data_IF_134745131673
#
_entry.id   IF_134745131673
#
_cell.length_a   1.000
_cell.length_b   1.000
_cell.length_c   1.000
_cell.angle_alpha   90.00
_cell.angle_beta   90.00
_cell.angle_gamma   90.00
#
_symmetry.space_group_name_H-M   'P 1'
#
loop_
_entity.id
_entity.type
_entity.pdbx_description
1 polymer ?
#
# COMPACT_ATOMS: atom_id res chain seq x y z
N UNK A 1 15.80 -5.87 22.33
CA UNK A 1 17.14 -4.19 22.66
C UNK A 1 15.92 -3.28 22.88
N UNK A 2 16.08 -2.37 23.47
CA UNK A 2 14.48 -1.47 23.89
C UNK A 2 15.17 -0.60 22.52
N UNK A 3 13.53 -0.24 21.86
CA UNK A 3 13.33 0.63 20.90
C UNK A 3 13.25 2.03 22.07
N UNK A 4 13.36 2.91 21.20
CA UNK A 4 13.52 4.54 21.68
C UNK A 4 12.33 4.74 21.00
N UNK A 5 10.95 5.21 22.07
CA UNK A 5 9.64 5.48 21.61
C UNK A 5 9.78 7.08 21.86
N UNK A 6 11.01 7.53 21.71
CA UNK A 6 11.08 8.88 22.47
C UNK A 6 11.46 9.76 21.26
N UNK A 7 11.65 9.31 20.04
CA UNK A 7 11.64 10.05 18.76
C UNK A 7 10.71 10.67 18.58
N UNK A 8 10.39 11.90 18.17
CA UNK A 8 9.35 12.55 18.26
C UNK A 8 9.15 12.42 16.54
N UNK A 9 7.61 12.35 15.74
CA UNK A 9 7.85 12.39 14.20
C UNK A 9 8.46 14.00 13.73
N UNK A 10 9.13 14.28 13.78
CA UNK A 10 9.69 15.69 13.37
C UNK A 10 9.61 15.54 12.07
N UNK A 11 8.34 16.16 11.72
CA UNK A 11 7.87 16.80 10.31
C UNK A 11 8.41 17.89 9.84
N UNK A 12 9.46 17.44 8.84
CA UNK A 12 10.42 18.84 8.26
C UNK A 12 10.12 19.98 7.86
N UNK A 13 9.35 21.02 8.75
CA UNK A 13 8.83 22.25 8.31
C UNK A 13 10.06 22.94 7.76
N UNK A 14 10.50 22.24 6.50
CA UNK A 14 10.89 23.44 5.45
C UNK A 14 10.24 23.48 4.27
N UNK A 15 9.99 25.09 4.49
CA UNK A 15 8.92 25.79 3.50
C UNK A 15 8.76 25.28 2.14
N UNK A 16 8.37 24.49 1.65
CA UNK A 16 8.08 24.23 0.43
C UNK A 16 7.45 25.24 -0.27
N UNK A 17 8.15 26.42 -0.70
CA UNK A 17 7.20 27.36 -1.79
C UNK A 17 6.03 26.80 -2.49
N UNK A 18 5.12 26.63 -1.99
CA UNK A 18 3.91 25.82 -2.82
C UNK A 18 2.96 26.89 -4.01
N UNK A 19 3.54 26.71 -5.23
CA UNK A 19 2.69 27.79 -6.46
C UNK A 19 1.38 27.33 -6.37
N UNK A 20 0.36 28.06 -6.31
CA UNK A 20 -1.30 28.15 -5.95
C UNK A 20 -1.12 27.38 -7.80
N UNK A 21 -1.21 26.13 -8.01
CA UNK A 21 -1.95 25.72 -8.95
C UNK A 21 -3.41 25.06 -8.47
N UNK A 22 -4.37 25.57 -9.26
CA UNK A 22 -6.01 25.09 -8.87
C UNK A 22 -6.20 23.61 -9.47
N UNK A 23 -6.53 22.41 -8.66
CA UNK A 23 -7.22 21.50 -9.28
C UNK A 23 -8.51 21.35 -9.06
N UNK A 24 -9.52 20.85 -9.78
CA UNK A 24 -10.77 20.26 -9.20
C UNK A 24 -11.66 20.97 -8.06
N UNK A 25 -11.23 22.22 -7.87
CA UNK A 25 -12.33 23.35 -6.89
C UNK A 25 -11.38 23.25 -5.35
N UNK A 26 -10.08 22.86 -5.77
CA UNK A 26 -9.62 22.32 -4.37
C UNK A 26 -8.00 23.02 -5.07
N UNK A 27 -7.27 24.34 -4.32
CA UNK A 27 -5.55 24.53 -4.68
C UNK A 27 -4.49 23.16 -4.21
N UNK A 28 -3.62 23.39 -4.99
CA UNK A 28 -2.55 22.41 -4.18
C UNK A 28 -2.23 22.91 -2.78
N UNK A 29 -2.09 24.36 -2.43
CA UNK A 29 -2.18 24.80 -1.08
C UNK A 29 -3.03 24.79 -0.41
N UNK A 30 -4.42 24.33 -0.37
CA UNK A 30 -5.65 23.98 0.28
C UNK A 30 -5.50 22.62 0.65
N UNK A 31 -5.16 21.94 -0.18
CA UNK A 31 -5.29 20.38 0.45
C UNK A 31 -3.90 20.19 1.03
N UNK A 32 -2.33 20.95 1.26
CA UNK A 32 -1.62 20.61 1.87
C UNK A 32 -1.75 21.47 3.42
N UNK A 33 -2.87 22.25 3.33
CA UNK A 33 -3.25 22.79 4.19
C UNK A 33 -4.26 22.03 5.12
N UNK A 34 -4.74 21.53 4.46
CA UNK A 34 -5.92 19.99 5.13
C UNK A 34 -4.89 18.95 5.76
N UNK A 35 -3.82 18.53 4.99
CA UNK A 35 -3.12 17.82 5.49
C UNK A 35 -2.56 17.60 6.80
N UNK A 36 -1.87 19.00 6.78
CA UNK A 36 -1.51 19.83 8.32
C UNK A 36 -2.49 19.45 8.88
N UNK A 37 -3.58 20.17 8.99
CA UNK A 37 -4.44 19.95 10.02
C UNK A 37 -5.10 18.70 10.61
N UNK A 38 -5.12 17.75 9.65
CA UNK A 38 -5.25 16.63 9.78
C UNK A 38 -4.46 15.66 10.50
N UNK A 39 -2.91 15.60 10.41
CA UNK A 39 -1.85 15.45 11.27
C UNK A 39 -1.66 15.71 12.36
N UNK A 40 -1.95 17.27 12.70
CA UNK A 40 -2.15 17.81 13.69
C UNK A 40 -3.13 17.12 14.32
N UNK A 41 -4.14 17.43 14.17
CA UNK A 41 -5.18 16.63 14.80
C UNK A 41 -5.15 15.14 15.60
N UNK A 42 -4.46 14.22 14.37
CA UNK A 42 -4.05 12.71 14.74
C UNK A 42 -3.22 13.11 16.04
N UNK A 43 -1.99 13.75 15.48
CA UNK A 43 -0.67 14.05 16.92
C UNK A 43 -1.78 14.55 18.18
N UNK A 44 -2.33 15.08 18.10
CA UNK A 44 -3.25 15.56 19.83
C UNK A 44 -4.17 14.56 20.12
N UNK A 45 -4.82 13.72 19.23
CA UNK A 45 -5.34 12.24 19.78
C UNK A 45 -4.59 11.14 20.60
N UNK A 46 -3.52 11.28 19.53
CA UNK A 46 -2.62 10.15 20.22
C UNK A 46 -1.70 10.64 21.40
N UNK A 47 -1.11 12.03 21.16
CA UNK A 47 -0.24 12.29 22.87
C UNK A 47 -1.69 12.17 24.13
N UNK A 48 -2.85 12.28 23.44
CA UNK A 48 -3.80 12.14 24.46
C UNK A 48 -4.34 10.79 25.10
N UNK A 49 -3.74 9.98 24.16
CA UNK A 49 -4.03 8.24 25.11
C UNK A 49 -2.67 7.73 25.39
N UNK A 50 -2.95 7.27 27.04
CA UNK A 50 -2.09 5.76 26.93
C UNK A 50 -0.93 4.94 26.28
N UNK A 51 0.01 4.26 26.35
CA UNK A 51 0.62 3.77 25.30
C UNK A 51 -0.39 2.23 25.37
N UNK A 52 -1.05 1.34 26.27
CA UNK A 52 -1.64 0.48 25.73
C UNK A 52 -2.86 1.13 25.48
N UNK A 53 -3.71 2.20 25.36
CA UNK A 53 -5.18 2.55 24.97
C UNK A 53 -4.87 3.22 23.39
N UNK A 54 -3.17 3.57 23.53
CA UNK A 54 -2.98 3.97 21.91
C UNK A 54 -2.75 2.71 20.77
N UNK A 55 -2.42 1.23 21.50
CA UNK A 55 -2.51 0.17 20.45
C UNK A 55 -3.88 -0.34 20.25
N UNK A 56 -4.58 -0.26 21.72
CA UNK A 56 -5.94 -0.94 21.22
C UNK A 56 -6.68 -0.31 20.47
N UNK A 57 -6.70 1.43 20.38
CA UNK A 57 -7.30 2.00 19.39
C UNK A 57 -7.27 1.97 18.03
N UNK A 58 -5.29 1.86 17.73
CA UNK A 58 -4.95 2.11 16.48
C UNK A 58 -4.77 0.81 15.87
N UNK A 59 -4.46 -0.22 16.07
CA UNK A 59 -4.53 -1.35 15.99
C UNK A 59 -5.92 -2.05 14.43
N UNK A 60 -7.41 -1.44 14.99
CA UNK A 60 -8.40 -1.71 14.21
C UNK A 60 -8.03 -1.03 12.99
N UNK A 61 -7.66 0.44 13.22
CA UNK A 61 -7.68 1.36 12.65
C UNK A 61 -6.78 1.63 11.67
N UNK A 62 -6.02 0.90 11.84
CA UNK A 62 -4.84 1.02 10.71
C UNK A 62 -4.64 -0.14 9.90
N UNK A 63 -5.50 -1.62 10.58
CA UNK A 63 -5.53 -3.02 9.62
C UNK A 63 -6.33 -2.49 9.12
N UNK A 64 -7.58 -1.34 8.80
CA UNK A 64 -8.95 -1.32 8.25
C UNK A 64 -7.92 -0.21 7.05
N UNK A 65 -7.25 0.70 7.07
CA UNK A 65 -6.28 1.95 6.61
C UNK A 65 -5.64 0.68 5.54
N UNK A 66 -4.53 -0.10 5.87
CA UNK A 66 -4.32 -1.35 5.16
C UNK A 66 -4.86 -1.95 4.28
N UNK A 67 -5.83 -2.35 4.78
CA UNK A 67 -6.79 -3.42 4.25
C UNK A 67 -7.35 -2.34 3.12
N UNK A 68 -7.52 -1.07 3.50
CA UNK A 68 -8.56 -0.42 2.31
C UNK A 68 -6.92 0.05 0.69
N UNK A 69 -5.84 0.08 1.91
CA UNK A 69 -4.72 0.21 0.44
C UNK A 69 -4.60 -0.91 -0.62
N UNK A 70 -4.50 -2.11 0.30
CA UNK A 70 -4.61 -3.64 -0.39
C UNK A 70 -6.08 -3.11 -1.44
N UNK A 71 -7.15 -3.04 -1.18
CA UNK A 71 -8.43 -3.11 -1.66
C UNK A 71 -8.59 -2.26 -2.89
N UNK A 72 -7.72 -0.92 -2.68
CA UNK A 72 -7.90 0.13 -3.78
C UNK A 72 -6.49 -0.42 -4.55
N UNK A 73 -5.44 -0.43 -4.41
CA UNK A 73 -4.69 -1.41 -5.52
C UNK A 73 -5.01 -2.11 -6.20
N UNK A 74 -5.71 -3.28 -5.60
CA UNK A 74 -6.03 -4.57 -6.90
C UNK A 74 -7.44 -3.96 -7.48
N UNK A 75 -8.15 -2.83 -7.33
CA UNK A 75 -9.23 -2.39 -7.77
C UNK A 75 -8.26 -2.26 -8.94
N UNK A 76 -7.42 -1.18 -9.17
CA UNK A 76 -6.88 -0.44 -10.35
C UNK A 76 -6.69 -1.78 -11.52
N UNK A 77 -6.25 -2.84 -11.22
CA UNK A 77 -6.21 -3.85 -12.46
C UNK A 77 -6.86 -5.11 -12.55
N UNK A 78 -8.35 -4.22 -11.58
CA UNK A 78 -9.60 -5.28 -11.84
C UNK A 78 -9.34 -6.57 -11.20
N UNK A 79 -8.57 -6.95 -10.35
CA UNK A 79 -7.87 -7.87 -9.27
C UNK A 79 -8.95 -8.23 -8.08
N UNK A 80 -8.84 -9.22 -7.48
CA UNK A 80 -8.65 -9.23 -6.16
C UNK A 80 -10.29 -9.42 -6.01
N UNK A 81 -10.77 -8.70 -4.85
CA UNK A 81 -12.30 -9.25 -4.20
C UNK A 81 -12.96 -7.86 -4.16
N UNK A 82 -14.41 -7.84 -3.17
CA UNK A 82 -15.16 -6.77 -2.62
C UNK A 82 -14.53 -6.06 -1.66
N UNK A 83 -15.06 -5.39 -0.85
CA UNK A 83 -14.23 -4.79 0.55
C UNK A 83 -14.59 -5.81 1.27
N UNK A 84 -15.36 -6.26 1.84
CA UNK A 84 -15.94 -7.37 2.91
C UNK A 84 -15.06 -8.39 2.92
N UNK A 85 -14.50 -8.74 1.71
CA UNK A 85 -14.01 -10.00 1.69
C UNK A 85 -12.33 -9.79 1.56
N UNK A 86 -11.82 -8.56 0.95
CA UNK A 86 -10.40 -7.63 1.08
C UNK A 86 -10.73 -7.53 2.82
N UNK A 87 -11.16 -6.87 3.34
CA UNK A 87 -11.19 -6.21 5.00
C UNK A 87 -11.03 -8.22 5.45
N UNK A 88 -11.69 -9.23 5.45
CA UNK A 88 -11.56 -9.94 6.17
C UNK A 88 -10.08 -10.86 5.81
N UNK A 89 -9.93 -10.95 4.55
CA UNK A 89 -8.31 -11.46 4.54
C UNK A 89 -7.35 -11.11 4.85
N UNK A 90 -7.12 -9.43 4.96
CA UNK A 90 -6.39 -8.79 4.93
C UNK A 90 -6.27 -8.38 6.63
N UNK A 91 -7.26 -8.20 7.50
CA UNK A 91 -7.22 -8.27 8.98
C UNK A 91 -6.09 -9.23 9.30
N UNK A 92 -6.62 -10.54 10.02
CA UNK A 92 -5.92 -11.25 9.78
C UNK A 92 -3.69 -11.50 10.13
N UNK A 93 -3.85 -10.51 8.52
CA UNK A 93 -2.06 -10.88 7.85
C UNK A 93 -1.69 -9.20 8.91
N UNK A 94 -2.35 -8.13 8.97
CA UNK A 94 -1.89 -7.11 9.45
C UNK A 94 -1.76 -7.32 11.12
N UNK A 95 -2.38 -7.86 11.68
CA UNK A 95 -2.85 -7.95 13.25
C UNK A 95 -1.91 -9.06 13.76
N UNK A 96 -1.48 -9.70 12.83
CA UNK A 96 -0.22 -11.45 12.91
C UNK A 96 1.09 -10.57 13.90
N UNK A 97 1.17 -11.12 14.79
CA UNK A 97 2.81 -10.44 15.41
C UNK A 97 4.01 -11.79 14.19
N UNK A 98 3.87 -12.38 13.88
CA UNK A 98 4.31 -13.50 13.26
C UNK A 98 5.39 -12.39 11.80
N UNK A 99 6.51 -12.75 11.63
CA UNK A 99 7.25 -12.12 10.80
C UNK A 99 6.66 -13.25 9.14
N UNK A 100 7.17 -11.69 8.68
CA UNK A 100 6.98 -12.23 7.33
C UNK A 100 7.96 -12.85 6.08
N UNK A 101 8.74 -13.31 6.71
CA UNK A 101 10.04 -14.24 6.43
C UNK A 101 9.56 -15.78 6.45
N UNK A 102 9.31 -15.95 7.65
CA UNK A 102 8.73 -17.33 7.96
C UNK A 102 7.31 -17.83 7.15
N UNK A 103 7.35 -16.62 6.23
CA UNK A 103 6.08 -17.79 5.34
C UNK A 103 6.02 -18.26 4.27
N UNK A 104 7.46 -18.94 4.44
CA UNK A 104 7.98 -20.02 3.58
C UNK A 104 7.88 -21.51 4.23
N UNK A 105 7.59 -21.66 5.58
CA UNK A 105 7.46 -22.66 6.26
C UNK A 105 6.60 -22.80 7.03
N UNK A 106 5.18 -22.36 7.16
CA UNK A 106 3.96 -22.28 8.00
C UNK A 106 2.86 -22.05 7.01
N UNK A 107 3.13 -23.01 5.94
CA UNK A 107 1.90 -23.35 4.97
C UNK A 107 0.71 -23.68 5.42
N UNK A 108 0.82 -24.86 6.14
CA UNK A 108 -0.18 -25.27 6.90
C UNK A 108 -1.57 -24.63 8.09
N UNK A 109 -0.45 -23.92 9.02
CA UNK A 109 -0.98 -23.08 9.51
C UNK A 109 -1.64 -21.87 9.32
N UNK A 110 -0.87 -21.28 8.06
CA UNK A 110 -1.43 -19.81 7.51
C UNK A 110 -2.60 -19.89 6.60
N UNK A 111 -2.71 -21.32 5.79
CA UNK A 111 -4.01 -21.93 5.51
C UNK A 111 -5.27 -22.42 5.82
N UNK A 112 -4.69 -22.81 7.59
CA UNK A 112 -5.65 -23.13 8.36
C UNK A 112 -6.50 -22.17 8.64
N UNK A 113 -5.37 -20.82 8.86
CA UNK A 113 -5.75 -19.24 9.56
C UNK A 113 -6.40 -18.89 8.56
N UNK A 114 -6.34 -19.05 7.24
CA UNK A 114 -7.54 -18.32 6.23
C UNK A 114 -8.77 -19.26 6.24
N UNK A 115 -8.27 -20.41 5.79
CA UNK A 115 -9.66 -21.18 5.60
C UNK A 115 -10.53 -21.14 7.22
N UNK A 116 -10.09 -21.14 8.37
CA UNK A 116 -11.36 -20.47 9.49
C UNK A 116 -11.97 -19.26 9.02
N UNK A 117 -11.18 -18.60 8.05
CA UNK A 117 -11.64 -17.11 7.55
C UNK A 117 -12.53 -17.19 6.89
N UNK A 118 -12.75 -18.32 5.98
CA UNK A 118 -13.43 -18.99 5.14
C UNK A 118 -14.99 -18.77 5.74
N UNK A 119 -15.65 -17.78 5.11
CA UNK A 119 -17.73 -17.95 5.55
C UNK A 119 -17.75 -19.46 4.71
N UNK A 120 -19.02 -20.43 5.42
CA UNK A 120 -19.10 -21.67 4.78
C UNK A 120 -19.97 -20.68 3.62
N UNK A 121 -19.66 -21.21 2.26
CA UNK A 121 -20.00 -20.56 1.22
C UNK A 121 -21.23 -21.41 0.06
N UNK A 122 -22.17 -20.91 0.76
CA UNK A 122 -23.46 -21.51 -0.31
C UNK A 122 -23.48 -21.98 -1.46
N UNK A 123 -22.52 -21.50 -2.15
CA UNK A 123 -22.09 -21.08 -3.89
C UNK A 123 -20.62 -22.14 -3.99
N UNK A 124 -20.95 -23.04 -5.31
CA UNK A 124 -19.62 -23.67 -5.87
C UNK A 124 -18.26 -22.63 -5.88
N UNK A 125 -17.42 -22.77 -5.00
CA UNK A 125 -15.68 -22.03 -5.83
C UNK A 125 -15.65 -22.10 -6.97
N UNK A 126 -14.53 -21.46 -7.62
CA UNK A 126 -14.13 -22.12 -8.82
C UNK A 126 -12.65 -21.26 -8.83
N UNK A 127 -12.07 -21.66 -9.51
CA UNK A 127 -10.47 -21.66 -9.86
C UNK A 127 -10.09 -20.14 -9.43
N UNK A 128 -11.03 -19.43 -10.08
CA UNK A 128 -11.04 -17.68 -10.20
C UNK A 128 -11.07 -17.37 -8.87
N UNK A 129 -11.76 -17.96 -8.38
CA UNK A 129 -12.46 -17.55 -6.89
C UNK A 129 -11.05 -17.49 -6.58
N UNK A 130 -10.61 -18.44 -6.21
CA UNK A 130 -9.39 -19.08 -5.13
C UNK A 130 -8.22 -18.43 -5.90
N UNK A 131 -8.05 -18.10 -6.82
CA UNK A 131 -6.88 -17.02 -7.46
C UNK A 131 -7.24 -15.56 -7.10
N UNK A 132 -8.16 -14.97 -6.82
CA UNK A 132 -8.63 -13.67 -6.55
C UNK A 132 -8.21 -13.68 -4.75
N UNK A 133 -8.62 -14.52 -3.95
CA UNK A 133 -8.12 -15.00 -2.92
C UNK A 133 -6.79 -14.55 -2.89
N UNK A 134 -5.96 -15.60 -3.50
CA UNK A 134 -4.50 -15.49 -3.30
C UNK A 134 -3.81 -14.10 -3.61
N UNK A 135 -4.65 -13.76 -4.72
CA UNK A 135 -3.79 -12.52 -4.50
C UNK A 135 -3.94 -11.60 -4.09
N UNK A 136 -5.42 -11.01 -3.01
CA UNK A 136 -5.83 -10.76 -1.74
C UNK A 136 -4.56 -10.62 -0.85
N UNK A 137 -4.23 -12.05 -0.43
CA UNK A 137 -3.25 -12.75 0.16
C UNK A 137 -1.97 -12.17 0.29
N UNK A 138 -1.38 -12.25 -1.00
CA UNK A 138 -0.41 -12.20 -1.20
C UNK A 138 0.18 -11.02 -1.32
N UNK A 139 -0.90 -10.11 -1.93
CA UNK A 139 -0.60 -8.46 -1.45
C UNK A 139 -0.77 -7.72 -0.39
N UNK A 140 -1.13 -8.27 0.59
CA UNK A 140 -1.15 -7.94 2.23
C UNK A 140 0.00 -8.65 2.62
N UNK A 141 0.94 -9.59 2.00
CA UNK A 141 1.42 -10.34 3.13
C UNK A 141 2.85 -9.48 2.30
N UNK A 142 2.98 -9.00 1.43
CA UNK A 142 4.25 -8.22 0.54
C UNK A 142 4.07 -7.13 1.01
N UNK A 143 2.99 -6.28 1.83
CA UNK A 143 2.75 -4.96 1.86
C UNK A 143 3.31 -4.78 3.21
N UNK A 144 3.05 -6.12 4.18
CA UNK A 144 3.27 -6.17 5.60
C UNK A 144 4.74 -6.33 5.63
N UNK A 145 5.61 -7.28 4.64
CA UNK A 145 7.10 -7.24 4.57
C UNK A 145 7.73 -5.89 3.79
N UNK A 146 7.17 -4.97 3.36
CA UNK A 146 7.80 -3.88 2.61
C UNK A 146 7.47 -3.10 3.81
N UNK A 147 6.46 -3.18 4.57
CA UNK A 147 6.66 -1.89 5.98
C UNK A 147 7.39 -2.30 6.77
N UNK A 148 7.46 -3.56 6.98
CA UNK A 148 8.34 -4.12 8.07
C UNK A 148 9.73 -4.00 7.83
N UNK A 149 10.13 -4.29 6.70
CA UNK A 149 11.73 -3.78 6.54
C UNK A 149 11.93 -2.36 6.34
N UNK A 150 11.17 -1.27 5.66
CA UNK A 150 11.58 0.03 5.20
C UNK A 150 10.84 0.97 6.71
N UNK A 151 10.14 0.56 7.16
CA UNK A 151 9.19 1.22 7.54
C UNK A 151 9.94 1.11 9.32
N UNK A 152 9.61 -0.11 9.89
CA UNK A 152 9.61 -0.52 11.24
C UNK A 152 11.42 -1.11 11.24
N UNK A 153 12.11 -1.78 10.80
CA UNK A 153 13.53 -1.86 10.86
C UNK A 153 14.18 -0.56 10.12
N UNK A 154 13.57 0.09 9.97
CA UNK A 154 14.30 1.10 9.33
C UNK A 154 15.34 0.86 8.16
N UNK A 155 15.18 0.00 7.25
CA UNK A 155 15.78 -0.24 6.23
C UNK A 155 15.98 0.68 5.88
N UNK A 156 16.92 0.91 4.97
CA UNK A 156 16.61 1.84 2.92
C UNK A 156 16.20 0.96 2.07
N UNK A 157 15.12 1.03 1.10
CA UNK A 157 15.16 0.27 0.06
C UNK A 157 15.96 -0.49 -0.42
N UNK A 158 16.71 -1.61 -0.65
CA UNK A 158 17.08 -2.70 -1.12
C UNK A 158 16.77 -3.09 -2.58
N UNK A 159 17.21 -3.29 -3.93
CA UNK A 159 16.97 -4.39 -4.95
C UNK A 159 16.57 -5.69 -4.26
N UNK A 160 17.17 -5.81 -2.64
CA UNK A 160 16.79 -7.59 -2.48
C UNK A 160 15.51 -6.88 -1.38
N UNK A 161 15.02 -6.18 -1.11
CA UNK A 161 13.44 -6.05 -0.72
C UNK A 161 12.82 -5.76 -1.11
N UNK A 162 13.42 -5.13 -2.36
CA UNK A 162 12.29 -5.46 -4.01
C UNK A 162 11.88 -6.57 -4.84
N UNK A 163 12.96 -7.43 -4.76
CA UNK A 163 13.11 -8.83 -5.32
C UNK A 163 12.18 -9.76 -4.44
N UNK A 164 12.32 -9.58 -3.20
CA UNK A 164 11.69 -10.55 -1.98
C UNK A 164 10.54 -10.10 -2.12
N UNK A 165 9.66 -8.91 -2.10
CA UNK A 165 8.60 -8.34 -2.28
C UNK A 165 7.57 -8.84 -3.25
N UNK A 166 8.31 -9.00 -4.13
CA UNK A 166 7.75 -9.64 -5.89
C UNK A 166 7.37 -10.92 -5.69
N UNK A 167 8.76 -11.83 -4.97
CA UNK A 167 8.29 -12.83 -4.97
C UNK A 167 7.39 -14.12 -3.64
N UNK A 168 7.05 -12.70 -2.51
CA UNK A 168 5.73 -13.01 -2.05
C UNK A 168 4.45 -12.69 -2.34
N UNK A 169 4.17 -11.77 -3.53
CA UNK A 169 3.36 -11.44 -4.12
C UNK A 169 3.06 -12.01 -5.46
N UNK A 170 4.11 -12.78 -5.41
CA UNK A 170 3.65 -13.99 -7.20
C UNK A 170 3.63 -15.39 -6.35
N UNK A 171 3.71 -15.77 -5.31
CA UNK A 171 3.55 -16.50 -4.54
C UNK A 171 2.44 -17.86 -4.95
N UNK A 172 2.66 -18.92 -5.10
CA UNK A 172 1.54 -19.75 -5.76
C UNK A 172 0.61 -19.01 -6.98
N UNK A 173 0.78 -18.18 -7.19
CA UNK A 173 0.06 -17.50 -8.61
C UNK A 173 0.75 -17.72 -10.15
N UNK A 174 0.14 -18.87 -10.80
CA UNK A 174 1.02 -18.45 -12.14
C UNK A 174 0.71 -17.82 -12.61
N UNK A 175 1.80 -17.26 -13.94
CA UNK A 175 1.59 -16.14 -14.55
C UNK A 175 0.44 -16.34 -15.98
N UNK A 176 0.09 -15.28 -16.46
CA UNK A 176 -0.76 -15.20 -17.29
C UNK A 176 -0.30 -16.23 -18.49
N UNK A 177 0.81 -16.52 -18.79
CA UNK A 177 0.84 -17.47 -19.76
C UNK A 177 1.51 -18.60 -19.20
N UNK A 178 1.06 -19.18 -18.11
CA UNK A 178 1.26 -20.14 -17.29
C UNK A 178 2.49 -20.52 -16.06
N UNK A 179 3.24 -19.86 -16.65
CA UNK A 179 4.71 -19.87 -16.22
C UNK A 179 4.70 -20.05 -14.43
N UNK A 180 5.08 -21.18 -13.73
CA UNK A 180 5.15 -20.82 -12.49
C UNK A 180 6.22 -19.75 -11.76
N UNK A 181 5.51 -19.63 -10.90
CA UNK A 181 5.93 -18.36 -9.60
C UNK A 181 7.57 -18.73 -9.71
N UNK A 182 7.97 -19.81 -9.69
CA UNK A 182 9.40 -20.06 -9.24
C UNK A 182 10.48 -19.73 -10.47
N UNK A 183 9.74 -19.24 -11.04
CA UNK A 183 10.60 -19.16 -12.69
C UNK A 183 10.37 -17.32 -12.67
N UNK A 184 9.61 -16.71 -12.58
CA UNK A 184 9.09 -15.18 -12.54
C UNK A 184 9.09 -14.27 -11.23
N UNK A 185 8.95 -15.35 -9.90
CA UNK A 185 9.05 -14.06 -8.32
C UNK A 185 10.34 -14.15 -8.20
N UNK A 186 10.62 -12.64 -8.42
CA UNK A 186 11.26 -11.54 -7.69
C UNK A 186 12.64 -12.04 -8.52
N UNK A 187 12.42 -12.02 -9.84
CA UNK A 187 14.04 -12.20 -10.52
C UNK A 187 13.29 -10.76 -11.48
N UNK A 188 14.29 -9.98 -12.28
CA UNK A 188 14.15 -9.42 -13.50
C UNK A 188 14.24 -10.07 -14.59
N UNK A 189 13.40 -9.47 -15.13
CA UNK A 189 12.91 -9.77 -16.86
C UNK A 189 14.66 -9.91 -17.47
N UNK A 190 14.51 -11.36 -18.34
CA UNK A 190 15.42 -11.57 -19.54
C UNK A 190 14.71 -11.33 -20.63
N UNK A 191 15.02 -10.53 -21.66
CA UNK A 191 14.95 -10.15 -22.75
C UNK A 191 14.34 -10.61 -23.58
N UNK A 192 13.98 -12.14 -23.61
CA UNK A 192 13.09 -12.89 -24.24
C UNK A 192 11.69 -13.73 -23.92
N UNK A 193 11.96 -13.21 -22.09
CA UNK A 193 10.25 -13.58 -21.96
C UNK A 193 9.15 -13.64 -22.75
N UNK A 194 8.31 -14.01 -22.71
CA UNK A 194 6.75 -13.47 -23.37
C UNK A 194 6.20 -12.72 -22.57
N UNK A 195 6.27 -12.82 -21.11
CA UNK A 195 5.32 -12.29 -20.15
C UNK A 195 5.04 -11.08 -19.87
N UNK A 196 4.71 -10.37 -21.04
CA UNK A 196 4.13 -9.17 -20.82
C UNK A 196 3.32 -8.45 -19.84
N UNK A 197 1.74 -9.50 -19.55
CA UNK A 197 1.02 -9.02 -19.08
C UNK A 197 0.61 -9.26 -17.53
N UNK A 198 1.42 -10.89 -17.15
CA UNK A 198 1.36 -10.91 -15.67
C UNK A 198 2.40 -9.99 -14.95
N UNK A 199 3.62 -9.87 -15.09
CA UNK A 199 4.47 -9.20 -14.67
C UNK A 199 4.37 -7.52 -14.56
N UNK A 200 3.14 -7.08 -15.50
CA UNK A 200 3.21 -5.70 -15.63
C UNK A 200 2.44 -4.98 -14.39
N UNK A 201 1.11 -6.33 -14.13
CA UNK A 201 0.64 -6.41 -12.56
C UNK A 201 1.10 -6.16 -11.69
N UNK A 202 2.57 -7.37 -11.33
CA UNK A 202 2.91 -7.48 -10.45
C UNK A 202 4.06 -6.05 -10.01
N UNK A 203 4.43 -5.12 -11.56
CA UNK A 203 5.32 -4.05 -10.90
C UNK A 203 4.37 -2.75 -10.41
N UNK A 204 3.32 -2.45 -10.91
CA UNK A 204 2.13 -1.99 -10.50
C UNK A 204 2.14 -2.05 -9.22
N UNK A 205 1.69 -2.85 -8.43
CA UNK A 205 1.78 -3.17 -7.01
C UNK A 205 2.83 -2.57 -6.21
N UNK A 206 3.54 -3.59 -6.74
CA UNK A 206 5.25 -2.79 -5.84
C UNK A 206 5.51 -1.40 -5.83
N UNK A 207 4.91 -0.76 -7.09
CA UNK A 207 5.20 0.79 -7.14
C UNK A 207 4.57 1.61 -6.46
N UNK A 208 2.76 1.12 -6.22
CA UNK A 208 1.71 1.30 -4.92
C UNK A 208 2.32 1.18 -3.59
N UNK A 209 3.28 0.12 -3.17
CA UNK A 209 3.45 -0.49 -1.84
C UNK A 209 4.92 0.70 -1.72
N UNK A 210 5.81 0.70 -2.94
CA UNK A 210 7.00 1.73 -2.53
C UNK A 210 6.63 2.89 -2.18
N UNK A 211 5.44 3.49 -2.67
CA UNK A 211 4.89 5.07 -2.46
C UNK A 211 4.24 5.25 -1.19
N UNK A 212 3.84 3.99 -0.63
CA UNK A 212 3.28 3.70 0.27
C UNK A 212 4.59 3.76 1.76
N UNK A 213 5.03 3.02 1.62
CA UNK A 213 6.18 3.29 2.03
C UNK A 213 7.40 3.66 2.76
N UNK A 214 7.30 4.84 1.74
CA UNK A 214 7.75 6.37 1.30
C UNK A 214 6.81 7.29 2.32
N UNK A 215 5.55 7.26 1.67
CA UNK A 215 4.78 7.91 2.68
C UNK A 215 4.55 8.15 4.19
N UNK A 216 4.40 6.73 4.09
CA UNK A 216 4.61 6.43 5.80
C UNK A 216 5.78 6.77 6.30
N UNK A 217 6.71 6.51 6.15
CA UNK A 217 8.30 7.27 6.50
C UNK A 217 7.95 8.53 6.89
N UNK A 218 7.76 9.50 5.37
CA UNK A 218 8.21 10.69 5.21
C UNK A 218 7.02 11.55 5.84
N UNK A 219 5.33 10.81 6.01
CA UNK A 219 4.37 11.72 6.59
C UNK A 219 3.62 10.93 7.46
N UNK A 220 3.60 9.70 7.55
CA UNK A 220 2.72 8.95 8.53
C UNK A 220 1.56 8.78 8.03
N UNK A 221 1.50 8.49 6.52
CA UNK A 221 0.16 8.73 5.85
C UNK A 221 -0.19 7.51 4.85
N UNK A 222 -0.98 7.25 4.40
CA UNK A 222 -1.29 6.25 3.09
C UNK A 222 -1.98 6.79 1.97
N UNK A 223 -1.67 6.69 1.01
CA UNK A 223 -2.16 7.01 0.11
C UNK A 223 -2.98 5.61 -0.97
N UNK A 224 -4.74 5.68 -0.90
CA UNK A 224 -5.42 4.79 -1.10
C UNK A 224 -6.02 4.95 -2.59
N UNK A 225 -4.77 4.55 -3.36
CA UNK A 225 -5.48 5.06 -5.50
C UNK A 225 -5.94 4.22 -5.78
N UNK A 226 -7.20 4.58 -6.69
CA UNK A 226 -8.08 3.91 -7.36
C UNK A 226 -9.25 3.37 -6.50
N UNK A 227 -9.69 4.44 -5.36
CA UNK A 227 -11.10 3.82 -4.65
C UNK A 227 -12.50 4.14 -5.60
N UNK A 228 -12.26 4.88 -6.53
CA UNK A 228 -13.31 4.76 -7.59
C UNK A 228 -13.31 4.46 -9.02
N UNK A 229 -14.10 4.74 -10.04
CA UNK A 229 -13.55 4.29 -11.59
C UNK A 229 -12.75 5.19 -11.78
N UNK A 230 -13.47 7.12 -11.45
CA UNK A 230 -12.82 7.71 -12.03
C UNK A 230 -11.06 7.84 -12.30
N UNK A 231 -10.70 7.87 -10.35
CA UNK A 231 -9.57 7.75 -9.73
C UNK A 231 -8.93 6.72 -10.63
N UNK A 232 -8.85 5.59 -10.83
CA UNK A 232 -8.75 4.55 -11.46
C UNK A 232 -8.03 4.65 -13.07
N UNK A 233 -8.89 5.32 -13.85
CA UNK A 233 -9.20 5.79 -15.21
C UNK A 233 -8.20 7.23 -14.85
N UNK A 234 -8.08 8.07 -14.51
CA UNK A 234 -7.16 8.75 -14.42
C UNK A 234 -5.55 8.60 -13.87
N UNK A 235 -5.25 7.69 -13.50
CA UNK A 235 -4.30 6.81 -12.76
C UNK A 235 -3.94 6.53 -13.94
N UNK A 236 -4.44 5.16 -14.89
CA UNK A 236 -4.01 4.64 -16.04
C UNK A 236 -3.78 5.55 -17.04
N UNK A 237 -4.57 6.59 -17.22
CA UNK A 237 -4.15 7.46 -18.11
C UNK A 237 -2.83 8.30 -17.89
N UNK A 238 -2.51 8.53 -16.21
CA UNK A 238 -1.18 9.21 -16.38
C UNK A 238 -0.38 8.39 -16.72
N UNK A 239 -0.39 6.96 -15.97
CA UNK A 239 0.86 6.38 -16.53
C UNK A 239 0.84 6.28 -17.89
N UNK A 240 0.20 6.02 -18.87
CA UNK A 240 0.42 5.68 -19.93
C UNK A 240 0.94 6.97 -20.88
N UNK A 241 0.98 7.86 -20.07
CA UNK A 241 1.16 9.66 -20.56
C UNK A 241 2.54 9.77 -20.04
N UNK A 242 3.04 9.31 -19.29
CA UNK A 242 4.29 9.39 -18.73
C UNK A 242 5.58 8.12 -19.29
N UNK A 243 4.63 7.12 -19.64
CA UNK A 243 5.47 5.88 -19.79
C UNK A 243 5.15 5.80 -21.67
N UNK A 244 5.16 7.18 -22.13
CA UNK A 244 4.61 7.06 -23.68
C UNK A 244 5.41 5.95 -24.58
N UNK A 245 4.64 5.51 -25.02
CA UNK A 245 5.17 4.32 -26.47
C UNK A 245 7.14 4.43 -26.34
N UNK A 246 7.36 3.16 -26.18
CA UNK A 246 8.90 3.24 -26.44
C UNK A 246 9.04 3.30 -27.78
N UNK A 247 9.34 4.68 -27.90
CA UNK A 247 10.39 4.42 -29.28
C UNK A 247 11.87 3.30 -29.14
N UNK A 248 12.40 2.53 -29.31
CA UNK A 248 12.79 1.55 -29.71
C UNK A 248 14.15 1.37 -29.20
N UNK A 249 14.67 3.03 -28.59
CA UNK A 249 16.40 2.96 -28.74
C UNK A 249 16.52 1.65 -27.95
N UNK A 250 17.91 1.38 -29.06
CA UNK A 250 18.76 -0.01 -28.94
C UNK A 250 19.62 0.92 -26.80
N UNK A 251 18.77 -0.01 -26.44
CA UNK A 251 19.48 0.70 -25.07
C UNK A 251 20.77 -0.68 -25.64
N UNK A 252 22.14 0.24 -25.22
CA UNK A 252 23.25 -0.63 -25.19
C UNK A 252 23.10 -1.51 -23.37
N UNK A 253 23.81 -2.68 -23.33
CA UNK A 253 23.84 -2.65 -21.94
C UNK A 253 24.66 -1.93 -20.93
N UNK A 254 24.40 -1.33 -20.29
CA UNK A 254 24.98 -0.39 -19.38
C UNK A 254 24.79 1.09 -18.97
N UNK A 255 23.63 1.46 -20.22
CA UNK A 255 23.22 3.17 -19.69
C UNK A 255 21.61 3.08 -19.56
N UNK A 256 21.36 2.73 -18.49
CA UNK A 256 19.81 3.52 -17.60
C UNK A 256 20.59 4.99 -17.90
N UNK A 257 19.18 5.42 -18.84
CA UNK A 257 19.48 7.07 -18.57
C UNK A 257 17.63 7.26 -19.07
N UNK A 258 17.25 6.78 -17.28
CA UNK A 258 16.70 7.48 -17.39
C UNK A 258 16.29 8.47 -16.49
N UNK A 259 16.80 9.51 -17.45
CA UNK A 259 16.14 11.22 -16.94
C UNK A 259 14.96 11.53 -16.19
N UNK A 260 15.01 11.29 -14.86
CA UNK A 260 13.92 11.82 -13.86
C UNK A 260 13.39 13.03 -14.66
N UNK A 261 12.45 13.14 -15.46
CA UNK A 261 11.43 14.82 -14.83
C UNK A 261 11.10 14.96 -13.98
N UNK A 262 12.40 15.87 -13.30
CA UNK A 262 12.50 15.90 -11.73
C UNK A 262 10.82 16.54 -11.34
N UNK A 263 10.46 16.87 -11.86
CA UNK A 263 8.95 17.09 -12.14
C UNK A 263 8.11 15.95 -12.50
N UNK A 264 7.36 14.40 -11.77
CA UNK A 264 6.24 13.74 -12.26
C UNK A 264 4.91 14.58 -12.32
N UNK A 265 4.05 14.07 -12.98
CA UNK A 265 3.02 14.74 -13.86
C UNK A 265 2.45 15.11 -12.74
N UNK A 266 2.46 16.73 -12.87
CA UNK A 266 1.07 17.76 -11.78
C UNK A 266 -0.13 16.48 -11.76
N UNK A 267 -0.37 16.20 -12.16
CA UNK A 267 -2.02 14.95 -11.83
C UNK A 267 -1.34 14.05 -10.99
N UNK A 268 -0.72 13.19 -11.06
CA UNK A 268 -0.12 12.11 -10.14
C UNK A 268 0.22 12.67 -8.84
N UNK A 269 0.92 14.03 -9.04
CA UNK A 269 1.34 14.71 -7.58
C UNK A 269 0.12 14.78 -6.90
N UNK A 270 -1.30 15.82 -7.22
CA UNK A 270 -2.52 15.77 -7.24
C UNK A 270 -3.20 15.05 -6.51
N UNK A 271 -3.17 13.80 -7.35
CA UNK A 271 -3.68 12.67 -6.98
C UNK A 271 -3.22 11.75 -5.74
N UNK A 272 -1.82 11.23 -4.90
CA UNK A 272 -1.54 11.50 -4.36
C UNK A 272 -1.87 12.16 -3.42
N UNK A 273 -1.61 13.50 -3.35
CA UNK A 273 -1.76 14.36 -2.54
C UNK A 273 -3.25 14.54 -2.02
N UNK A 274 -4.34 14.35 -3.09
CA UNK A 274 -5.80 14.18 -2.62
C UNK A 274 -6.34 13.01 -1.84
N UNK A 275 -5.62 11.85 -2.19
CA UNK A 275 -5.77 10.54 -1.45
C UNK A 275 -5.00 10.61 -0.19
N UNK A 276 -4.21 11.42 0.29
CA UNK A 276 -3.50 11.71 1.64
C UNK A 276 -3.99 12.25 2.78
N UNK A 277 -4.71 13.15 1.68
CA UNK A 277 -5.28 14.28 2.81
C UNK A 277 -6.95 13.29 3.02
N UNK A 278 -7.55 12.80 2.58
CA UNK A 278 -8.54 11.71 2.33
C UNK A 278 -8.47 10.51 3.45
N UNK A 279 -7.29 10.04 3.58
CA UNK A 279 -6.89 8.83 3.96
C UNK A 279 -6.85 9.32 5.60
N UNK A 280 -5.79 10.84 5.63
CA UNK A 280 -5.34 11.62 7.08
C UNK A 280 -6.77 12.04 7.95
N UNK A 281 -7.76 12.75 6.92
CA UNK A 281 -9.17 12.79 7.18
C UNK A 281 -9.74 11.99 8.06
N UNK A 282 -9.83 10.36 6.92
CA UNK A 282 -10.67 9.49 7.52
C UNK A 282 -10.17 8.91 9.26
N UNK A 283 -8.55 9.12 9.30
CA UNK A 283 -7.76 8.29 10.32
C UNK A 283 -7.77 9.22 11.57
N UNK A 284 -8.16 10.80 11.54
CA UNK A 284 -8.52 11.68 12.17
C UNK A 284 -9.78 11.05 12.54
N UNK A 285 -10.78 11.21 12.26
CA UNK A 285 -12.53 11.04 12.10
C UNK A 285 -12.22 9.86 13.53
N UNK A 286 -11.90 8.86 12.73
CA UNK A 286 -11.88 7.35 13.39
C UNK A 286 -11.44 7.34 14.86
N UNK A 287 -10.18 8.06 14.97
CA UNK A 287 -9.56 8.42 16.32
C UNK A 287 -10.18 9.46 16.94
N UNK A 288 -10.86 10.41 16.56
CA UNK A 288 -11.61 11.22 17.36
C UNK A 288 -13.00 10.33 17.77
N UNK A 289 -13.32 9.41 16.85
CA UNK A 289 -14.65 8.71 17.70
C UNK A 289 -14.23 8.38 18.71
N UNK A 290 -12.83 6.87 18.87
CA UNK A 290 -12.78 5.94 19.81
C UNK A 290 -12.30 7.22 20.99
N UNK A 291 -11.45 7.86 20.57
CA UNK A 291 -11.29 9.02 21.91
C UNK A 291 -12.11 9.61 22.45
N UNK A 292 -13.19 10.61 21.85
CA UNK A 292 -14.23 10.52 22.70
C UNK A 292 -15.24 9.88 23.14
N UNK A 293 -15.27 8.27 22.90
CA UNK A 293 -16.19 7.68 23.67
C UNK A 293 -15.58 7.13 24.94
N UNK A 294 -13.83 6.92 24.85
CA UNK A 294 -13.44 6.76 26.38
C UNK A 294 -13.65 7.80 27.29
N UNK A 295 -13.58 9.24 26.88
CA UNK A 295 -13.57 9.97 27.88
C UNK A 295 -14.93 9.64 28.90
N UNK A 296 -15.73 9.20 28.74
CA UNK A 296 -17.46 8.86 29.31
C UNK A 296 -17.38 7.89 30.15
N UNK A 297 -16.33 6.95 30.48
CA UNK A 297 -16.39 5.63 31.11
C UNK A 297 -15.20 5.93 32.44
N UNK A 298 -14.79 7.41 32.77
CA UNK A 298 -14.02 7.04 33.84
C UNK A 298 -14.92 8.33 34.86
N UNK A 299 -15.85 8.35 35.61
CA UNK A 299 -17.04 8.40 36.75
C UNK A 299 -16.60 7.99 37.96
#
# INVERSE_FOLDING_TARGET
MAVDASRPLAVATDRVVVNQDTLDGASVGGLYAELVRNTTAIQKSLQALSLDDGILVLEPIVSKLLARMIYCSNRIDDVGGDWDATMHLCQPIFRSKKSTLDVYREELEYEALVDSCRQPRSTIVTPADIRREHEIIQHAKAAKYMLTEVYLHGHELSEEILLNTHRIMTYNIDSADGAPPTEYGGVYRSSSAPSQTSEQSASWFISQLLLNAILLKTVGAVACLGNDTQSRESLKAVGDSVCGSPKREQVSPGKITATPHLHGPEALRSMVLKSVVESTRHLAKALRAETGIRYSNAA
#
